data_IF_797832570769
#
_entry.id   IF_797832570769
#
_cell.length_a   1.000
_cell.length_b   1.000
_cell.length_c   1.000
_cell.angle_alpha   90.00
_cell.angle_beta   90.00
_cell.angle_gamma   90.00
#
_symmetry.space_group_name_H-M   'P 1'
#
loop_
_entity.id
_entity.type
_entity.pdbx_description
1 polymer ?
2 polymer ?
3 polymer ?
4 non-polymer ?
5 non-polymer ?
6 non-polymer ?
7 water ?
#
# COMPACT_ATOMS: atom_id res chain seq x y z
N UNK A 1 7.31 8.84 8.99
CA UNK A 1 6.33 9.84 9.45
C UNK A 1 6.23 11.09 8.54
N UNK A 2 7.29 11.62 7.99
CA UNK A 2 7.18 12.83 7.12
C UNK A 2 8.20 12.80 5.97
N UNK A 3 8.77 13.96 5.77
CA UNK A 3 9.80 14.24 4.74
C UNK A 3 10.68 13.04 4.51
N UNK A 4 10.67 12.54 3.31
CA UNK A 4 11.50 11.36 2.99
C UNK A 4 11.33 10.27 4.05
N UNK A 5 10.19 10.22 4.70
CA UNK A 5 9.99 9.17 5.71
C UNK A 5 9.94 9.31 7.21
N UNK A 6 10.91 8.72 7.85
CA UNK A 6 10.96 8.76 9.34
C UNK A 6 12.32 9.03 9.97
N UNK A 7 13.32 8.31 9.54
CA UNK A 7 14.74 8.46 10.07
C UNK A 7 15.45 7.20 9.65
N UNK A 8 14.87 6.11 10.03
CA UNK A 8 15.51 4.82 9.64
C UNK A 8 14.52 4.15 8.68
N UNK A 9 13.60 4.94 8.16
CA UNK A 9 12.60 4.36 7.25
C UNK A 9 13.15 3.73 5.99
N UNK A 10 12.35 2.87 5.45
CA UNK A 10 12.77 2.19 4.19
C UNK A 10 13.95 1.27 4.18
N UNK A 11 14.60 1.04 5.29
CA UNK A 11 15.79 0.10 5.32
C UNK A 11 15.27 -1.15 6.05
N UNK A 12 15.10 -2.21 5.34
CA UNK A 12 14.58 -3.47 5.97
C UNK A 12 15.57 -4.27 6.79
N UNK A 13 15.22 -4.60 8.01
CA UNK A 13 16.05 -5.46 8.91
C UNK A 13 16.71 -6.67 8.29
N UNK A 14 15.93 -7.39 7.51
CA UNK A 14 16.44 -8.61 6.86
C UNK A 14 17.04 -8.47 5.53
N UNK A 15 17.04 -7.29 4.99
CA UNK A 15 17.63 -7.13 3.65
C UNK A 15 18.70 -5.99 3.68
N UNK A 16 18.33 -4.77 3.39
CA UNK A 16 19.30 -3.63 3.38
C UNK A 16 20.23 -3.62 4.56
N UNK A 17 19.68 -3.76 5.73
CA UNK A 17 20.48 -3.76 7.00
C UNK A 17 21.53 -4.86 7.04
N UNK A 18 21.37 -5.93 6.30
CA UNK A 18 22.36 -7.05 6.29
C UNK A 18 23.02 -7.11 4.93
N UNK A 19 22.66 -6.17 4.10
CA UNK A 19 23.21 -6.10 2.74
C UNK A 19 22.76 -7.35 1.95
N UNK A 20 21.53 -7.75 2.16
CA UNK A 20 21.00 -8.94 1.45
C UNK A 20 19.92 -8.38 0.48
N UNK A 21 19.76 -8.94 -0.68
CA UNK A 21 18.76 -8.46 -1.68
C UNK A 21 17.62 -9.44 -1.79
N UNK A 22 16.42 -8.99 -2.05
CA UNK A 22 15.30 -9.98 -2.17
C UNK A 22 15.37 -10.48 -3.62
N UNK A 23 14.68 -11.54 -3.94
CA UNK A 23 14.79 -12.03 -5.35
C UNK A 23 14.33 -11.21 -6.52
N UNK A 24 13.50 -10.22 -6.38
CA UNK A 24 13.11 -9.44 -7.61
C UNK A 24 13.43 -7.95 -7.53
N UNK A 25 14.10 -7.44 -6.51
CA UNK A 25 14.35 -5.96 -6.51
C UNK A 25 15.21 -5.57 -7.69
N UNK A 26 16.08 -6.41 -8.14
CA UNK A 26 16.96 -6.11 -9.32
C UNK A 26 16.08 -5.59 -10.51
N UNK A 27 14.96 -6.23 -10.68
CA UNK A 27 13.99 -5.91 -11.76
C UNK A 27 13.65 -4.42 -11.71
N UNK A 28 13.42 -3.97 -10.51
CA UNK A 28 13.07 -2.55 -10.30
C UNK A 28 14.23 -1.64 -10.67
N UNK A 29 15.33 -1.87 -10.00
CA UNK A 29 16.56 -1.03 -10.26
C UNK A 29 16.95 -1.12 -11.71
N UNK A 30 16.80 -2.28 -12.27
CA UNK A 30 17.16 -2.38 -13.69
C UNK A 30 16.23 -1.50 -14.53
N UNK A 31 15.07 -1.14 -14.03
CA UNK A 31 14.13 -0.28 -14.83
C UNK A 31 14.38 1.20 -14.71
N UNK A 32 15.17 1.62 -13.76
CA UNK A 32 15.43 3.09 -13.60
C UNK A 32 16.66 3.13 -14.44
N UNK A 33 16.48 2.74 -15.66
CA UNK A 33 17.56 2.66 -16.70
C UNK A 33 18.93 2.17 -16.12
N UNK A 34 18.71 1.24 -15.23
CA UNK A 34 19.73 0.49 -14.44
C UNK A 34 20.24 1.26 -13.25
N UNK A 35 20.46 0.56 -12.17
CA UNK A 35 20.97 1.22 -10.94
C UNK A 35 22.40 0.71 -10.66
N UNK A 36 23.06 1.48 -9.84
CA UNK A 36 24.44 1.39 -9.28
C UNK A 36 25.36 2.07 -10.29
N UNK B 1 -3.75 -10.01 -5.50
CA UNK B 1 -2.72 -9.72 -6.53
C UNK B 1 -2.88 -10.87 -7.52
N UNK B 2 -2.89 -10.52 -8.79
CA UNK B 2 -3.05 -11.48 -9.91
C UNK B 2 -1.69 -11.60 -10.58
N UNK B 3 -1.25 -12.82 -10.76
CA UNK B 3 0.08 -13.14 -11.39
C UNK B 3 1.27 -12.56 -10.59
N UNK B 4 1.18 -12.63 -9.31
CA UNK B 4 2.27 -12.13 -8.43
C UNK B 4 2.81 -13.40 -7.78
N UNK B 5 3.78 -13.31 -6.92
CA UNK B 5 4.30 -14.55 -6.28
C UNK B 5 4.29 -14.32 -4.79
N UNK B 6 4.60 -15.35 -4.06
CA UNK B 6 4.60 -15.23 -2.57
C UNK B 6 5.72 -14.31 -2.14
N UNK B 7 5.46 -13.51 -1.16
CA UNK B 7 6.53 -12.60 -0.71
C UNK B 7 7.54 -13.40 0.12
N UNK B 8 8.69 -12.82 0.38
CA UNK B 8 9.70 -13.53 1.21
C UNK B 8 9.39 -13.00 2.62
N UNK B 9 9.92 -13.68 3.59
CA UNK B 9 9.68 -13.24 4.99
C UNK B 9 10.43 -11.90 5.19
N UNK B 10 9.76 -10.94 5.73
CA UNK B 10 10.37 -9.61 5.98
C UNK B 10 10.61 -8.77 4.72
N UNK B 11 10.00 -9.09 3.62
CA UNK B 11 10.18 -8.31 2.33
C UNK B 11 9.47 -6.95 2.37
N UNK B 12 8.32 -6.88 3.01
CA UNK B 12 7.51 -5.61 3.16
C UNK B 12 7.09 -5.38 4.62
N UNK B 13 8.06 -5.10 5.46
CA UNK B 13 7.76 -4.96 6.89
C UNK B 13 6.81 -3.86 7.23
N UNK B 14 6.48 -3.05 6.26
CA UNK B 14 5.50 -1.90 6.48
C UNK B 14 4.02 -2.28 6.13
N UNK B 15 3.87 -3.46 5.57
CA UNK B 15 2.53 -3.96 5.18
C UNK B 15 1.67 -4.14 6.42
N UNK B 16 0.50 -3.59 6.35
CA UNK B 16 -0.49 -3.67 7.46
C UNK B 16 -1.79 -4.32 6.93
N UNK B 17 -2.59 -4.86 7.82
CA UNK B 17 -3.89 -5.54 7.44
C UNK B 17 -5.00 -4.85 8.21
N UNK B 18 -6.01 -4.36 7.54
CA UNK B 18 -7.13 -3.70 8.31
C UNK B 18 -8.01 -4.89 8.49
N UNK B 19 -8.32 -5.16 9.71
CA UNK B 19 -9.17 -6.34 10.01
C UNK B 19 -10.45 -5.93 10.70
N UNK B 20 -11.53 -6.54 10.31
CA UNK B 20 -12.81 -6.16 10.95
C UNK B 20 -13.00 -7.03 12.18
N UNK B 21 -13.54 -6.44 13.21
CA UNK B 21 -13.76 -7.25 14.44
C UNK B 21 -14.92 -8.26 14.22
N UNK B 22 -16.10 -7.85 13.83
CA UNK B 22 -17.19 -8.88 13.63
C UNK B 22 -18.02 -8.53 12.39
N UNK B 23 -18.17 -9.39 11.40
CA UNK B 23 -17.42 -10.67 11.25
C UNK B 23 -15.91 -10.38 11.15
N UNK B 24 -15.14 -11.35 11.54
CA UNK B 24 -13.67 -11.18 11.49
C UNK B 24 -13.32 -11.37 10.04
N UNK B 25 -12.90 -10.31 9.40
CA UNK B 25 -12.50 -10.43 7.97
C UNK B 25 -11.47 -9.37 7.55
N UNK B 26 -10.83 -9.69 6.45
CA UNK B 26 -9.78 -8.83 5.87
C UNK B 26 -10.61 -7.79 5.17
N UNK B 27 -10.27 -6.57 5.46
CA UNK B 27 -10.96 -5.40 4.88
C UNK B 27 -10.13 -4.75 3.78
N UNK B 28 -8.91 -4.44 4.13
CA UNK B 28 -7.97 -3.79 3.19
C UNK B 28 -6.55 -3.94 3.67
N UNK B 29 -5.72 -3.37 2.85
CA UNK B 29 -4.24 -3.34 3.07
C UNK B 29 -4.01 -1.89 3.61
N UNK B 30 -2.82 -1.61 4.07
CA UNK B 30 -2.47 -0.30 4.61
C UNK B 30 -0.94 -0.36 4.77
N UNK B 31 -0.39 0.73 5.23
CA UNK B 31 1.10 0.79 5.45
C UNK B 31 1.43 1.58 6.74
N UNK B 32 2.54 1.21 7.33
CA UNK B 32 3.05 1.81 8.62
C UNK B 32 4.04 2.89 8.18
N UNK B 33 3.79 4.12 8.55
CA UNK B 33 4.72 5.23 8.16
C UNK B 33 5.48 5.75 9.43
N UNK B 34 5.06 5.46 10.63
CA UNK B 34 5.80 5.89 11.87
C UNK B 34 5.35 4.88 12.94
N UNK B 35 5.74 5.03 14.18
CA UNK B 35 5.28 4.00 15.15
C UNK B 35 3.84 4.22 15.59
N UNK B 36 3.20 5.27 15.18
CA UNK B 36 1.77 5.52 15.59
C UNK B 36 0.82 5.79 14.41
N UNK B 37 1.31 5.93 13.21
CA UNK B 37 0.37 6.21 12.08
C UNK B 37 0.39 5.20 10.95
N UNK B 38 -0.79 4.90 10.49
CA UNK B 38 -0.96 3.94 9.38
C UNK B 38 -1.65 4.75 8.25
N UNK B 39 -1.27 4.47 7.04
CA UNK B 39 -1.84 5.16 5.85
C UNK B 39 -2.70 4.15 5.05
N UNK B 40 -3.88 4.54 4.64
CA UNK B 40 -4.72 3.59 3.85
C UNK B 40 -5.52 4.42 2.84
N UNK B 41 -6.43 3.76 2.17
CA UNK B 41 -7.29 4.41 1.15
C UNK B 41 -8.60 4.76 1.88
N UNK B 42 -9.08 5.95 1.65
CA UNK B 42 -10.36 6.40 2.29
C UNK B 42 -11.57 5.52 1.93
N UNK B 43 -11.59 4.98 0.74
CA UNK B 43 -12.75 4.15 0.36
C UNK B 43 -12.81 2.87 1.17
N UNK B 44 -11.74 2.56 1.84
CA UNK B 44 -11.71 1.34 2.66
C UNK B 44 -12.57 1.55 3.93
N UNK B 45 -12.70 2.79 4.29
CA UNK B 45 -13.47 3.20 5.50
C UNK B 45 -14.81 3.90 5.28
N UNK B 46 -14.90 4.64 4.21
CA UNK B 46 -16.14 5.41 3.88
C UNK B 46 -16.54 5.28 2.40
N UNK B 47 -17.68 4.71 2.15
CA UNK B 47 -18.13 4.56 0.75
C UNK B 47 -19.68 4.44 0.83
N UNK B 48 -20.34 5.55 0.97
CA UNK B 48 -21.83 5.64 1.05
C UNK B 48 -22.67 4.82 0.05
N UNK B 49 -22.28 4.73 -1.19
CA UNK B 49 -22.99 3.89 -2.21
C UNK B 49 -23.28 2.48 -1.77
N UNK B 50 -22.40 1.99 -0.91
CA UNK B 50 -22.49 0.59 -0.37
C UNK B 50 -22.65 0.66 1.13
N UNK B 51 -23.20 1.74 1.58
CA UNK B 51 -23.40 1.94 3.04
C UNK B 51 -22.18 1.52 3.88
N UNK B 52 -21.01 1.92 3.45
CA UNK B 52 -19.76 1.56 4.19
C UNK B 52 -19.31 2.84 4.87
N UNK B 53 -19.17 2.77 6.15
CA UNK B 53 -18.73 3.92 6.97
C UNK B 53 -18.22 3.32 8.25
N UNK B 54 -16.97 2.94 8.26
CA UNK B 54 -16.41 2.33 9.51
C UNK B 54 -15.94 3.41 10.47
N UNK B 55 -15.84 2.97 11.69
CA UNK B 55 -15.42 3.84 12.80
C UNK B 55 -14.26 3.19 13.58
N UNK B 56 -13.67 3.99 14.42
CA UNK B 56 -12.52 3.55 15.28
C UNK B 56 -12.76 2.15 15.90
N UNK B 57 -13.88 2.12 16.51
CA UNK B 57 -14.36 0.92 17.22
C UNK B 57 -14.71 -0.24 16.38
N UNK B 58 -14.65 -0.12 15.09
CA UNK B 58 -15.02 -1.32 14.29
C UNK B 58 -13.87 -2.05 13.70
N UNK B 59 -12.72 -1.46 13.84
CA UNK B 59 -11.48 -2.08 13.26
C UNK B 59 -10.29 -2.38 14.17
N UNK B 60 -9.43 -3.18 13.61
CA UNK B 60 -8.17 -3.60 14.28
C UNK B 60 -7.12 -3.54 13.15
N UNK B 61 -5.92 -3.24 13.51
CA UNK B 61 -4.78 -3.14 12.55
C UNK B 61 -3.84 -4.32 12.94
N UNK B 62 -3.48 -5.16 12.03
CA UNK B 62 -2.57 -6.27 12.36
C UNK B 62 -1.25 -5.99 11.60
N UNK B 63 -0.18 -5.89 12.33
CA UNK B 63 1.17 -5.60 11.74
C UNK B 63 2.17 -6.75 11.97
N UNK B 64 3.01 -6.99 11.00
CA UNK B 64 4.08 -8.04 11.00
C UNK B 64 3.63 -9.32 10.33
N UNK B 65 2.55 -9.30 9.59
CA UNK B 65 2.10 -10.57 8.95
C UNK B 65 2.64 -11.01 7.62
N UNK B 66 2.47 -12.31 7.47
CA UNK B 66 2.90 -13.06 6.25
C UNK B 66 1.67 -13.89 5.83
N UNK B 67 1.28 -14.79 6.70
CA UNK B 67 0.10 -15.67 6.43
C UNK B 67 -1.15 -14.78 6.44
N UNK B 68 -2.08 -15.09 5.60
CA UNK B 68 -3.34 -14.28 5.56
C UNK B 68 -4.35 -14.60 6.69
N UNK B 69 -4.57 -15.87 6.96
CA UNK B 69 -5.55 -16.28 8.05
C UNK B 69 -5.09 -16.66 9.43
N UNK B 70 -3.83 -16.98 9.57
CA UNK B 70 -3.35 -17.41 10.89
C UNK B 70 -2.92 -16.29 11.80
N UNK B 71 -3.12 -16.49 13.06
CA UNK B 71 -2.73 -15.47 14.07
C UNK B 71 -1.27 -15.88 14.32
N UNK B 72 -0.35 -15.14 13.72
CA UNK B 72 1.13 -15.42 13.87
C UNK B 72 1.68 -14.90 15.22
N UNK B 73 1.43 -15.76 16.19
CA UNK B 73 1.81 -15.59 17.63
C UNK B 73 3.32 -15.25 17.76
N UNK B 74 3.60 -14.23 18.52
CA UNK B 74 4.98 -13.71 18.78
C UNK B 74 5.60 -13.05 17.55
N UNK B 75 4.88 -12.93 16.46
CA UNK B 75 5.43 -12.28 15.26
C UNK B 75 4.58 -11.04 14.94
N UNK B 76 3.29 -11.19 14.86
CA UNK B 76 2.45 -9.98 14.53
C UNK B 76 2.00 -9.22 15.73
N UNK B 77 1.64 -7.99 15.52
CA UNK B 77 1.13 -7.10 16.60
C UNK B 77 -0.23 -6.62 16.10
N UNK B 78 -1.15 -6.51 17.02
CA UNK B 78 -2.53 -6.06 16.69
C UNK B 78 -2.79 -4.77 17.47
N UNK B 79 -3.15 -3.71 16.82
CA UNK B 79 -3.42 -2.42 17.55
C UNK B 79 -4.82 -1.90 17.31
N UNK B 80 -5.18 -1.01 18.18
CA UNK B 80 -6.51 -0.38 18.11
C UNK B 80 -6.23 1.02 17.63
N UNK B 81 -7.28 1.63 17.16
CA UNK B 81 -7.19 3.01 16.63
C UNK B 81 -7.65 4.00 17.61
N UNK B 82 -7.04 5.13 17.52
CA UNK B 82 -7.38 6.25 18.43
C UNK B 82 -8.25 7.17 17.57
N UNK B 83 -7.78 7.45 16.39
CA UNK B 83 -8.55 8.35 15.48
C UNK B 83 -8.31 7.97 14.00
N UNK B 84 -9.28 8.30 13.17
CA UNK B 84 -9.26 8.04 11.70
C UNK B 84 -9.44 9.42 11.10
N UNK B 85 -8.67 9.73 10.11
CA UNK B 85 -8.80 11.06 9.46
C UNK B 85 -8.92 10.79 7.96
N UNK B 86 -9.98 11.27 7.39
CA UNK B 86 -10.26 11.07 5.93
C UNK B 86 -9.92 12.42 5.30
N UNK B 87 -9.45 12.41 4.09
CA UNK B 87 -9.12 13.72 3.45
C UNK B 87 -10.47 14.46 3.31
N UNK B 88 -10.53 15.71 3.72
CA UNK B 88 -11.77 16.51 3.63
C UNK B 88 -12.35 16.60 2.21
N UNK B 89 -11.54 16.44 1.20
CA UNK B 89 -12.10 16.54 -0.16
C UNK B 89 -12.13 15.24 -0.88
N UNK B 90 -12.16 14.16 -0.14
CA UNK B 90 -12.21 12.81 -0.78
C UNK B 90 -13.51 12.83 -1.61
N UNK B 91 -13.41 12.49 -2.87
CA UNK B 91 -14.61 12.49 -3.74
C UNK B 91 -15.15 11.11 -4.05
N UNK B 92 -15.99 10.63 -3.20
CA UNK B 92 -16.59 9.25 -3.40
C UNK B 92 -17.75 9.36 -4.39
N UNK B 93 -18.28 10.54 -4.58
CA UNK B 93 -19.41 10.69 -5.54
C UNK B 93 -19.02 10.54 -7.00
N UNK B 94 -17.79 10.79 -7.36
CA UNK B 94 -17.45 10.65 -8.81
C UNK B 94 -16.32 9.68 -9.16
N UNK B 95 -15.10 10.07 -8.90
CA UNK B 95 -13.92 9.19 -9.24
C UNK B 95 -12.95 8.80 -8.11
N UNK B 96 -13.32 8.87 -6.85
CA UNK B 96 -12.40 8.50 -5.72
C UNK B 96 -11.14 9.37 -5.80
N UNK B 97 -11.40 10.64 -6.00
CA UNK B 97 -10.29 11.61 -6.10
C UNK B 97 -9.92 11.88 -4.61
N UNK B 98 -8.64 11.83 -4.33
CA UNK B 98 -8.07 12.06 -2.96
C UNK B 98 -8.53 10.92 -2.07
N UNK B 99 -8.24 9.75 -2.55
CA UNK B 99 -8.61 8.49 -1.85
C UNK B 99 -7.45 8.22 -0.84
N UNK B 100 -7.48 8.89 0.27
CA UNK B 100 -6.43 8.74 1.32
C UNK B 100 -7.01 8.98 2.72
N UNK B 101 -6.48 8.25 3.66
CA UNK B 101 -6.92 8.38 5.06
C UNK B 101 -5.78 7.97 5.95
N UNK B 102 -5.75 8.58 7.10
CA UNK B 102 -4.71 8.32 8.14
C UNK B 102 -5.39 7.76 9.38
N UNK B 103 -4.73 6.84 10.03
CA UNK B 103 -5.32 6.24 11.28
C UNK B 103 -4.26 6.37 12.35
N UNK B 104 -4.67 6.83 13.48
CA UNK B 104 -3.74 7.01 14.62
C UNK B 104 -3.93 5.81 15.54
N UNK B 105 -2.85 5.14 15.85
CA UNK B 105 -2.95 3.94 16.73
C UNK B 105 -3.12 4.33 18.19
N UNK B 106 -3.77 3.46 18.92
CA UNK B 106 -3.99 3.74 20.37
C UNK B 106 -2.59 3.89 21.03
N UNK B 107 -1.72 2.94 20.80
CA UNK B 107 -0.34 3.02 21.41
C UNK B 107 0.68 2.76 20.31
N UNK B 108 1.89 3.25 20.48
CA UNK B 108 2.96 3.10 19.45
C UNK B 108 3.31 1.62 19.33
N UNK B 109 3.74 1.18 18.19
CA UNK B 109 4.11 -0.25 18.02
C UNK B 109 5.64 -0.28 18.10
N UNK B 110 6.18 -1.43 18.36
CA UNK B 110 7.66 -1.55 18.47
C UNK B 110 8.08 -2.23 17.19
N UNK B 111 9.17 -1.77 16.66
CA UNK B 111 9.66 -2.35 15.40
C UNK B 111 10.35 -3.64 15.70
N UNK B 112 10.58 -4.40 14.66
CA UNK B 112 11.23 -5.69 14.82
C UNK B 112 11.73 -6.00 13.45
N UNK B 113 12.17 -7.19 13.28
CA UNK B 113 12.68 -7.61 11.98
C UNK B 113 11.48 -7.70 10.98
N UNK B 114 10.28 -7.82 11.50
CA UNK B 114 9.02 -7.95 10.68
C UNK B 114 8.14 -6.71 10.60
N UNK B 115 8.47 -5.76 11.43
CA UNK B 115 7.75 -4.49 11.54
C UNK B 115 8.74 -3.32 11.41
N UNK B 116 8.63 -2.57 10.32
CA UNK B 116 9.53 -1.40 10.09
C UNK B 116 8.76 -0.38 9.19
N UNK B 117 8.78 0.90 9.42
CA UNK B 117 8.07 1.87 8.54
C UNK B 117 8.71 2.12 7.16
N UNK B 118 7.90 2.60 6.27
CA UNK B 118 8.38 2.89 4.90
C UNK B 118 8.53 4.43 4.90
N UNK B 119 9.29 4.93 3.96
CA UNK B 119 9.51 6.39 3.84
C UNK B 119 8.47 7.02 2.91
N UNK B 120 8.16 8.26 3.16
CA UNK B 120 7.18 8.98 2.32
C UNK B 120 8.08 9.87 1.48
N UNK B 121 7.77 10.00 0.23
CA UNK B 121 8.70 10.60 -0.74
C UNK B 121 8.75 12.14 -0.55
N UNK B 122 9.83 12.69 -0.98
CA UNK B 122 10.08 14.16 -0.90
C UNK B 122 9.99 14.55 -2.43
N UNK B 123 9.73 15.79 -2.72
CA UNK B 123 9.61 16.31 -4.11
C UNK B 123 10.64 15.80 -5.07
N UNK B 124 11.86 15.74 -4.61
CA UNK B 124 12.94 15.25 -5.52
C UNK B 124 12.86 13.75 -5.78
N UNK B 125 12.58 12.97 -4.78
CA UNK B 125 12.49 11.49 -5.03
C UNK B 125 11.34 11.23 -5.98
N UNK B 126 10.26 11.90 -5.69
CA UNK B 126 9.05 11.73 -6.54
C UNK B 126 9.41 12.09 -7.98
N UNK B 127 9.97 13.25 -8.10
CA UNK B 127 10.35 13.72 -9.46
C UNK B 127 11.20 12.74 -10.21
N UNK B 128 12.21 12.22 -9.61
CA UNK B 128 13.06 11.24 -10.37
C UNK B 128 12.55 9.84 -10.56
N UNK B 129 11.77 9.33 -9.65
CA UNK B 129 11.29 7.93 -9.82
C UNK B 129 9.92 7.78 -10.47
N UNK B 130 9.05 8.73 -10.32
CA UNK B 130 7.71 8.52 -10.95
C UNK B 130 7.73 8.84 -12.46
N UNK B 131 8.36 7.97 -13.19
CA UNK B 131 8.45 8.13 -14.67
C UNK B 131 7.92 6.87 -15.37
N UNK B 132 7.32 7.07 -16.51
CA UNK B 132 6.77 5.91 -17.26
C UNK B 132 7.86 4.91 -17.57
N UNK B 133 7.58 3.66 -17.33
CA UNK B 133 8.62 2.61 -17.61
C UNK B 133 9.28 2.12 -16.32
N UNK B 134 9.29 2.97 -15.32
CA UNK B 134 9.92 2.57 -14.04
C UNK B 134 8.97 1.67 -13.31
N UNK B 135 9.52 0.64 -12.75
CA UNK B 135 8.70 -0.33 -12.00
C UNK B 135 8.66 -0.05 -10.50
N UNK B 136 7.51 -0.36 -9.98
CA UNK B 136 7.12 -0.24 -8.57
C UNK B 136 6.62 -1.65 -8.14
N UNK B 137 6.37 -1.80 -6.87
CA UNK B 137 5.91 -3.09 -6.25
C UNK B 137 4.67 -2.91 -5.45
N UNK B 138 3.75 -3.82 -5.56
CA UNK B 138 2.45 -3.72 -4.78
C UNK B 138 2.38 -5.05 -4.00
N UNK B 139 1.87 -5.02 -2.82
CA UNK B 139 1.75 -6.25 -2.02
C UNK B 139 0.34 -6.27 -1.40
N UNK B 140 -0.11 -7.46 -1.10
CA UNK B 140 -1.46 -7.60 -0.49
C UNK B 140 -1.86 -9.05 -0.46
N UNK B 141 -2.93 -9.26 0.25
CA UNK B 141 -3.58 -10.60 0.51
C UNK B 141 -4.87 -10.76 -0.31
N UNK B 142 -5.16 -9.76 -1.09
CA UNK B 142 -6.37 -9.73 -1.96
C UNK B 142 -6.48 -10.92 -2.90
N UNK B 143 -7.54 -10.90 -3.65
CA UNK B 143 -7.80 -12.01 -4.60
C UNK B 143 -6.72 -12.26 -5.60
N UNK B 144 -6.73 -13.51 -6.01
CA UNK B 144 -5.75 -14.04 -7.01
C UNK B 144 -6.24 -14.01 -8.44
N UNK B 145 -7.53 -13.90 -8.58
CA UNK B 145 -8.20 -13.85 -9.92
C UNK B 145 -9.40 -12.95 -9.74
N UNK B 146 -9.88 -12.40 -10.83
CA UNK B 146 -11.07 -11.48 -10.76
C UNK B 146 -12.30 -12.22 -10.17
N UNK B 147 -12.41 -13.47 -10.49
CA UNK B 147 -13.47 -14.41 -10.06
C UNK B 147 -12.88 -15.75 -10.59
N UNK B 155 -9.20 -18.69 -4.54
CA UNK B 155 -8.49 -17.64 -5.31
C UNK B 155 -8.07 -16.52 -4.35
N UNK B 156 -7.68 -16.89 -3.16
CA UNK B 156 -7.24 -15.94 -2.11
C UNK B 156 -5.95 -16.68 -1.72
N UNK B 157 -4.88 -16.00 -1.39
CA UNK B 157 -3.57 -16.67 -1.14
C UNK B 157 -3.45 -17.04 0.32
N UNK B 158 -2.47 -17.83 0.68
CA UNK B 158 -2.33 -18.20 2.15
C UNK B 158 -1.32 -17.24 2.77
N UNK B 159 -0.46 -16.80 1.90
CA UNK B 159 0.68 -15.87 2.19
C UNK B 159 0.57 -14.54 1.38
N UNK B 160 1.36 -13.58 1.79
CA UNK B 160 1.42 -12.22 1.14
C UNK B 160 2.00 -12.43 -0.26
N UNK B 161 1.38 -11.76 -1.21
CA UNK B 161 1.84 -11.86 -2.64
C UNK B 161 2.52 -10.57 -3.05
N UNK B 162 3.32 -10.64 -4.07
CA UNK B 162 4.05 -9.45 -4.57
C UNK B 162 4.09 -9.48 -6.10
N UNK B 163 4.01 -8.33 -6.74
CA UNK B 163 4.09 -8.25 -8.23
C UNK B 163 4.77 -6.89 -8.44
N UNK B 164 5.60 -6.81 -9.45
CA UNK B 164 6.34 -5.56 -9.78
C UNK B 164 5.68 -5.05 -11.05
N UNK B 165 5.31 -3.81 -11.07
CA UNK B 165 4.62 -3.25 -12.27
C UNK B 165 5.22 -1.96 -12.77
N UNK B 166 5.23 -1.73 -14.05
CA UNK B 166 5.61 -0.41 -14.63
C UNK B 166 4.57 0.70 -14.56
N UNK B 167 5.07 1.89 -14.41
CA UNK B 167 4.21 3.10 -14.34
C UNK B 167 3.92 3.34 -15.84
N UNK B 168 2.72 3.79 -16.09
CA UNK B 168 2.28 4.05 -17.48
C UNK B 168 2.10 5.56 -17.71
N UNK B 169 2.24 5.92 -18.94
CA UNK B 169 2.10 7.36 -19.35
C UNK B 169 0.64 7.77 -19.08
N UNK B 170 0.45 8.97 -18.64
CA UNK B 170 -0.91 9.45 -18.33
C UNK B 170 -1.93 9.40 -19.47
N UNK B 171 -1.62 9.82 -20.69
CA UNK B 171 -2.58 9.68 -21.83
C UNK B 171 -3.08 8.22 -22.04
N UNK B 172 -2.20 7.29 -21.89
CA UNK B 172 -2.57 5.86 -22.05
C UNK B 172 -3.57 5.57 -20.87
N UNK B 173 -3.28 6.06 -19.69
CA UNK B 173 -4.17 5.81 -18.56
C UNK B 173 -5.55 6.40 -18.81
N UNK B 174 -5.55 7.61 -19.26
CA UNK B 174 -6.83 8.31 -19.54
C UNK B 174 -7.60 7.64 -20.68
N UNK B 175 -6.88 7.14 -21.65
CA UNK B 175 -7.56 6.47 -22.81
C UNK B 175 -7.97 5.01 -22.59
N UNK B 176 -7.80 4.49 -21.40
CA UNK B 176 -8.18 3.07 -21.09
C UNK B 176 -9.50 3.06 -20.31
N UNK B 177 -9.96 4.22 -19.94
CA UNK B 177 -11.22 4.33 -19.16
C UNK B 177 -12.08 5.54 -19.51
N UNK B 178 -13.28 5.50 -19.01
CA UNK B 178 -14.33 6.53 -19.15
C UNK B 178 -14.26 7.37 -17.88
N UNK B 179 -13.57 6.91 -16.86
CA UNK B 179 -13.56 7.76 -15.63
C UNK B 179 -12.60 8.94 -15.83
N UNK B 180 -12.92 10.01 -15.16
CA UNK B 180 -12.13 11.24 -15.24
C UNK B 180 -10.98 11.13 -14.22
N UNK B 181 -9.79 11.03 -14.75
CA UNK B 181 -8.53 10.90 -13.99
C UNK B 181 -8.08 12.32 -13.57
N UNK B 182 -7.52 12.45 -12.38
CA UNK B 182 -7.05 13.73 -11.87
C UNK B 182 -5.53 13.58 -11.63
N UNK B 183 -4.96 14.70 -11.27
CA UNK B 183 -3.51 14.79 -10.99
C UNK B 183 -3.19 14.05 -9.70
N UNK B 184 -4.20 13.70 -8.94
CA UNK B 184 -3.96 12.98 -7.65
C UNK B 184 -3.98 11.47 -7.84
N UNK B 185 -3.81 11.03 -9.06
CA UNK B 185 -3.83 9.59 -9.40
C UNK B 185 -2.77 9.29 -10.45
N UNK B 186 -2.34 8.06 -10.54
CA UNK B 186 -1.35 7.66 -11.57
C UNK B 186 -1.82 6.21 -11.80
N UNK B 187 -1.46 5.59 -12.90
CA UNK B 187 -1.89 4.17 -13.15
C UNK B 187 -0.66 3.36 -13.44
N UNK B 188 -0.78 2.07 -13.29
CA UNK B 188 0.37 1.17 -13.55
C UNK B 188 -0.06 -0.18 -14.07
N UNK B 189 0.86 -0.84 -14.71
CA UNK B 189 0.59 -2.17 -15.27
C UNK B 189 1.24 -2.33 -16.62
N UNK B 190 1.16 -3.52 -17.12
CA UNK B 190 1.75 -3.87 -18.43
C UNK B 190 0.75 -3.65 -19.55
N UNK B 191 1.27 -3.37 -20.70
CA UNK B 191 0.44 -3.12 -21.92
C UNK B 191 0.14 -4.54 -22.48
N UNK B 192 -1.01 -4.73 -23.12
CA UNK B 192 -1.43 -6.07 -23.69
C UNK B 192 -0.30 -6.70 -24.49
N UNK B 193 0.36 -5.78 -25.11
CA UNK B 193 1.52 -5.98 -25.99
C UNK B 193 2.73 -6.49 -25.25
N UNK B 194 2.86 -6.20 -23.98
CA UNK B 194 4.08 -6.68 -23.26
C UNK B 194 4.15 -8.12 -22.79
N UNK B 195 3.17 -8.90 -23.11
CA UNK B 195 3.20 -10.33 -22.68
C UNK B 195 3.75 -10.57 -21.25
N UNK B 196 3.38 -9.72 -20.34
CA UNK B 196 3.78 -9.78 -18.91
C UNK B 196 2.43 -9.37 -18.30
N UNK B 197 2.07 -9.89 -17.18
CA UNK B 197 0.78 -9.54 -16.54
C UNK B 197 1.06 -9.17 -15.10
N UNK B 198 -0.02 -8.95 -14.42
CA UNK B 198 0.06 -8.60 -13.00
C UNK B 198 -0.87 -7.47 -12.65
N UNK B 199 -1.40 -7.49 -11.47
CA UNK B 199 -2.30 -6.39 -11.06
C UNK B 199 -2.73 -6.65 -9.61
N UNK B 200 -3.36 -5.65 -9.04
CA UNK B 200 -3.87 -5.72 -7.66
C UNK B 200 -5.32 -6.16 -7.94
N UNK B 201 -6.08 -6.37 -6.90
CA UNK B 201 -7.48 -6.80 -7.11
C UNK B 201 -8.17 -6.64 -5.80
N UNK B 202 -9.41 -7.07 -5.79
CA UNK B 202 -10.22 -6.99 -4.54
C UNK B 202 -9.43 -7.52 -3.35
N UNK B 203 -9.44 -6.77 -2.28
CA UNK B 203 -8.73 -7.17 -1.04
C UNK B 203 -7.40 -6.44 -0.91
N UNK B 204 -6.88 -5.95 -2.02
CA UNK B 204 -5.58 -5.21 -1.99
C UNK B 204 -5.71 -3.72 -1.77
N UNK B 205 -6.89 -3.18 -1.90
CA UNK B 205 -7.12 -1.72 -1.70
C UNK B 205 -6.44 -1.22 -0.43
N UNK B 206 -5.99 0.00 -0.48
CA UNK B 206 -5.34 0.57 0.73
C UNK B 206 -3.89 0.19 0.82
N UNK B 207 -3.50 -0.84 0.15
CA UNK B 207 -2.07 -1.18 0.29
C UNK B 207 -1.10 -0.25 -0.47
N UNK B 208 0.17 -0.46 -0.17
CA UNK B 208 1.28 0.31 -0.82
C UNK B 208 1.87 -0.04 -2.18
N UNK B 209 2.21 1.01 -2.90
CA UNK B 209 2.85 0.86 -4.23
C UNK B 209 4.22 1.51 -3.77
N UNK B 210 5.28 0.75 -3.84
CA UNK B 210 6.59 1.28 -3.40
C UNK B 210 7.69 1.18 -4.42
N UNK B 211 8.68 2.01 -4.23
CA UNK B 211 9.84 1.98 -5.17
C UNK B 211 11.11 2.07 -4.29
N UNK B 212 12.19 1.57 -4.81
CA UNK B 212 13.49 1.57 -4.06
C UNK B 212 14.39 2.64 -4.72
N UNK B 213 14.78 3.61 -3.94
CA UNK B 213 15.67 4.71 -4.48
C UNK B 213 17.08 4.14 -4.76
N UNK B 214 17.54 4.31 -5.98
CA UNK B 214 18.93 3.96 -6.33
C UNK B 214 19.94 4.97 -5.77
N UNK B 215 19.49 6.04 -5.17
CA UNK B 215 20.43 7.05 -4.62
C UNK B 215 20.84 6.76 -3.20
N UNK B 216 19.84 6.43 -2.44
CA UNK B 216 20.09 6.11 -0.99
C UNK B 216 19.58 4.73 -0.51
N UNK B 217 19.28 3.84 -1.43
CA UNK B 217 18.80 2.46 -1.12
C UNK B 217 17.57 2.30 -0.25
N UNK B 218 16.80 3.33 -0.11
CA UNK B 218 15.61 3.22 0.75
C UNK B 218 14.35 3.02 -0.06
N UNK B 219 13.38 2.43 0.60
CA UNK B 219 12.06 2.17 -0.06
C UNK B 219 11.11 3.30 0.30
N UNK B 220 10.50 3.80 -0.74
CA UNK B 220 9.51 4.90 -0.62
C UNK B 220 8.14 4.45 -1.11
N UNK B 221 7.14 4.91 -0.42
CA UNK B 221 5.74 4.56 -0.84
C UNK B 221 5.25 5.74 -1.74
N UNK B 222 5.14 5.43 -3.03
CA UNK B 222 4.69 6.44 -4.04
C UNK B 222 3.15 6.44 -4.21
N UNK B 223 2.54 5.29 -4.05
CA UNK B 223 1.05 5.24 -4.20
C UNK B 223 0.34 4.32 -3.23
N UNK B 224 -0.97 4.40 -3.27
CA UNK B 224 -1.87 3.60 -2.42
C UNK B 224 -2.82 2.89 -3.43
N UNK B 225 -3.07 1.62 -3.32
CA UNK B 225 -4.01 0.94 -4.28
C UNK B 225 -5.41 1.60 -4.09
N UNK B 226 -5.90 2.19 -5.15
CA UNK B 226 -7.21 2.89 -5.14
C UNK B 226 -8.29 2.23 -5.99
N UNK B 227 -8.14 2.09 -7.28
CA UNK B 227 -9.22 1.45 -8.04
C UNK B 227 -8.74 0.86 -9.35
N UNK B 228 -9.61 0.08 -9.93
CA UNK B 228 -9.32 -0.58 -11.23
C UNK B 228 -10.64 -1.06 -11.77
N UNK B 229 -10.65 -1.56 -12.96
CA UNK B 229 -11.90 -2.08 -13.61
C UNK B 229 -11.57 -3.55 -13.80
N UNK B 230 -12.03 -4.33 -12.87
CA UNK B 230 -11.77 -5.79 -12.95
C UNK B 230 -10.34 -5.96 -12.45
N UNK B 231 -9.75 -7.10 -12.71
CA UNK B 231 -8.35 -7.36 -12.26
C UNK B 231 -7.55 -8.01 -13.40
N UNK B 232 -6.43 -7.42 -13.70
CA UNK B 232 -5.51 -7.90 -14.77
C UNK B 232 -6.22 -8.08 -16.14
N UNK B 233 -7.08 -7.16 -16.45
CA UNK B 233 -7.81 -7.26 -17.76
C UNK B 233 -6.83 -6.67 -18.80
N UNK B 234 -6.89 -7.10 -20.04
CA UNK B 234 -5.91 -6.51 -21.02
C UNK B 234 -6.48 -5.15 -21.45
N UNK B 235 -5.63 -4.16 -21.58
CA UNK B 235 -6.13 -2.84 -22.01
C UNK B 235 -6.55 -1.98 -20.80
N UNK B 236 -6.58 -2.56 -19.61
CA UNK B 236 -6.98 -1.80 -18.41
C UNK B 236 -5.71 -1.75 -17.51
N UNK B 237 -5.69 -0.81 -16.62
CA UNK B 237 -4.56 -0.58 -15.66
C UNK B 237 -5.12 -0.33 -14.27
N UNK B 238 -4.27 -0.34 -13.28
CA UNK B 238 -4.78 -0.10 -11.89
C UNK B 238 -4.44 1.35 -11.62
N UNK B 239 -5.24 1.98 -10.81
CA UNK B 239 -5.04 3.40 -10.45
C UNK B 239 -4.64 3.41 -9.01
N UNK B 240 -3.78 4.36 -8.71
CA UNK B 240 -3.22 4.58 -7.34
C UNK B 240 -3.24 6.01 -6.86
N UNK B 241 -3.48 6.24 -5.59
CA UNK B 241 -3.45 7.63 -5.10
C UNK B 241 -1.95 8.10 -5.20
N UNK B 242 -1.78 9.34 -5.57
CA UNK B 242 -0.42 10.00 -5.75
C UNK B 242 -0.10 10.57 -4.35
N UNK B 243 0.67 9.81 -3.60
CA UNK B 243 1.03 10.21 -2.21
C UNK B 243 1.73 11.54 -2.08
N UNK B 244 2.69 11.73 -2.93
CA UNK B 244 3.42 13.00 -2.84
C UNK B 244 2.44 14.17 -3.05
N UNK B 245 1.54 14.09 -3.99
CA UNK B 245 0.59 15.24 -4.18
C UNK B 245 -0.24 15.51 -2.98
N UNK B 246 -0.40 14.57 -2.10
CA UNK B 246 -1.24 14.84 -0.88
C UNK B 246 -0.39 14.87 0.43
N UNK B 247 0.91 14.91 0.30
CA UNK B 247 1.82 14.95 1.48
C UNK B 247 1.61 16.12 2.46
N UNK B 248 1.25 17.27 1.96
CA UNK B 248 1.05 18.44 2.87
C UNK B 248 -0.12 18.15 3.76
N UNK B 249 -1.13 17.53 3.20
CA UNK B 249 -2.32 17.21 4.04
C UNK B 249 -1.77 16.24 5.09
N UNK B 250 -1.05 15.24 4.67
CA UNK B 250 -0.47 14.26 5.65
C UNK B 250 0.28 14.96 6.79
N UNK B 251 1.27 15.74 6.40
CA UNK B 251 2.11 16.50 7.41
C UNK B 251 1.21 17.28 8.35
N UNK B 252 0.27 17.93 7.77
CA UNK B 252 -0.68 18.74 8.56
C UNK B 252 -1.39 17.93 9.62
N UNK B 253 -2.05 16.87 9.27
CA UNK B 253 -2.75 16.13 10.36
C UNK B 253 -1.73 15.56 11.32
N UNK B 254 -0.66 15.03 10.83
CA UNK B 254 0.32 14.45 11.79
C UNK B 254 0.81 15.48 12.82
N UNK B 255 1.38 16.59 12.40
CA UNK B 255 1.86 17.54 13.46
C UNK B 255 0.78 18.42 14.04
N UNK B 256 -0.45 18.17 13.71
CA UNK B 256 -1.58 18.98 14.26
C UNK B 256 -2.13 18.03 15.33
N UNK B 257 -2.13 16.76 15.03
CA UNK B 257 -2.67 15.74 15.98
C UNK B 257 -1.66 14.74 16.55
N UNK B 258 -0.37 14.84 16.39
CA UNK B 258 0.54 13.79 17.00
C UNK B 258 1.81 13.48 16.20
N UNK B 259 2.27 12.25 16.24
CA UNK B 259 3.51 11.85 15.48
C UNK B 259 3.59 10.30 15.44
N UNK C 1 -12.48 -18.90 8.05
CA UNK C 1 -11.13 -19.15 7.41
C UNK C 1 -10.07 -18.49 8.33
N UNK C 2 -10.38 -17.35 8.86
CA UNK C 2 -9.39 -16.69 9.75
C UNK C 2 -9.36 -17.44 11.05
N UNK C 3 -8.17 -17.60 11.55
CA UNK C 3 -7.97 -18.30 12.83
C UNK C 3 -8.37 -17.21 13.87
N UNK C 4 -8.85 -17.68 14.98
CA UNK C 4 -9.30 -16.81 16.11
C UNK C 4 -8.10 -16.00 16.62
N UNK C 5 -8.35 -14.83 17.13
CA UNK C 5 -7.24 -13.99 17.65
C UNK C 5 -7.59 -13.81 19.12
N UNK C 6 -6.62 -13.61 19.96
CA UNK C 6 -6.86 -13.42 21.39
C UNK C 6 -7.81 -12.27 21.78
N UNK C 7 -8.70 -12.67 22.65
CA UNK C 7 -9.77 -11.83 23.24
C UNK C 7 -9.35 -10.48 23.78
N UNK C 8 -8.14 -10.30 24.23
CA UNK C 8 -7.83 -8.91 24.76
C UNK C 8 -7.69 -7.86 23.64
N UNK C 10 -10.31 -7.31 21.41
CA UNK C 10 -11.67 -7.02 20.91
C UNK C 10 -12.34 -6.12 21.94
#
# INVERSE_FOLDING_TARGET
TFGSGEADCGLRPLFEKKSLEDKTERELLESYIDGR
IVEGSDAEIGMSPWQVMLFRKSPQELLCGASLISDRWVLTAAHCLLYPPWDKNFTENDLLVRIGKHSRTRYERNIEKISMLEKIYIHPRYNWRENLDRDIALMKLKKPVAFSDYIHPVCLPDRETAASLLQAGYKGRVTGWGNLKETWTANVGKGQPSVLQVVNLPIVERPVCKDSTRIRITDNMFCAGYKPDEGKRGDACEGDSGGPFVMKSPFNNRWYQMGIVSWGEGCDRDGKYGFYTHVFRLKKWIQKVIDQFGE
DFEEIPEEXL
#
